data_IF_027065412207
#
_entry.id   IF_027065412207
#
_cell.length_a   1.000
_cell.length_b   1.000
_cell.length_c   1.000
_cell.angle_alpha   90.00
_cell.angle_beta   90.00
_cell.angle_gamma   90.00
#
_symmetry.space_group_name_H-M   'P 1'
#
loop_
_entity.id
_entity.type
_entity.pdbx_description
1 polymer ?
#
# COMPACT_ATOMS: atom_id res chain seq x y z
N UNK A 1 -8.79 4.94 -22.58
CA UNK A 1 -7.99 5.46 -21.21
C UNK A 1 -8.28 6.59 -21.20
N UNK A 2 -8.82 7.15 -19.80
CA UNK A 2 -9.48 7.93 -18.95
C UNK A 2 -7.88 7.93 -17.98
N UNK A 3 -6.83 8.60 -18.46
CA UNK A 3 -5.90 9.34 -17.94
C UNK A 3 -6.13 10.22 -16.43
N UNK A 4 -7.17 11.12 -16.83
CA UNK A 4 -8.01 11.89 -15.86
C UNK A 4 -8.14 10.59 -14.04
N UNK A 5 -8.93 9.57 -14.59
CA UNK A 5 -9.06 8.50 -13.34
C UNK A 5 -7.89 8.79 -12.77
N UNK A 6 -6.69 8.10 -13.17
CA UNK A 6 -5.08 7.56 -12.94
C UNK A 6 -4.85 9.09 -11.95
N UNK A 7 -4.63 10.01 -13.07
CA UNK A 7 -4.60 11.25 -12.32
C UNK A 7 -4.62 12.32 -11.04
N UNK A 8 -6.44 11.90 -10.79
CA UNK A 8 -6.78 12.48 -9.79
C UNK A 8 -6.49 11.52 -8.77
N UNK A 9 -6.62 10.25 -9.26
CA UNK A 9 -6.62 8.82 -7.97
C UNK A 9 -5.31 9.21 -7.56
N UNK A 10 -4.32 9.08 -8.57
CA UNK A 10 -2.77 9.61 -8.01
C UNK A 10 -2.43 10.46 -6.90
N UNK A 11 -3.33 11.78 -7.93
CA UNK A 11 -2.85 13.08 -6.54
C UNK A 11 -3.70 12.48 -5.19
N UNK A 12 -4.52 12.13 -5.24
CA UNK A 12 -5.52 11.66 -3.85
C UNK A 12 -4.34 11.00 -3.18
N UNK A 13 -3.81 10.32 -3.58
CA UNK A 13 -2.85 8.45 -2.97
C UNK A 13 -1.88 9.47 -2.80
N UNK A 14 -0.68 9.95 -3.13
CA UNK A 14 0.01 10.49 -2.91
C UNK A 14 0.06 11.72 -1.91
N UNK A 15 -1.20 12.89 -2.09
CA UNK A 15 -1.59 13.78 -0.92
C UNK A 15 -1.66 12.78 0.49
N UNK A 16 -2.41 11.81 0.58
CA UNK A 16 -2.48 10.71 1.26
C UNK A 16 -1.32 10.39 2.52
N UNK A 17 -0.53 9.80 1.27
CA UNK A 17 0.86 9.18 1.71
C UNK A 17 1.67 10.32 2.07
N UNK A 18 1.68 11.71 1.77
CA UNK A 18 2.05 13.04 2.16
C UNK A 18 1.72 13.61 3.74
N UNK A 19 0.45 13.01 3.52
CA UNK A 19 -0.07 13.66 5.18
C UNK A 19 0.25 12.77 5.89
N UNK A 20 0.22 11.39 5.70
CA UNK A 20 0.70 9.91 6.78
C UNK A 20 2.21 10.57 7.50
N UNK A 21 3.04 10.34 6.50
CA UNK A 21 4.39 11.29 6.17
C UNK A 21 4.73 11.96 7.75
N UNK A 22 3.65 13.30 7.47
CA UNK A 22 3.19 14.38 8.56
C UNK A 22 3.31 14.27 9.89
N UNK A 23 2.08 12.76 9.64
CA UNK A 23 2.14 12.64 11.28
C UNK A 23 3.13 11.90 11.80
N UNK A 24 3.51 10.24 10.85
CA UNK A 24 4.07 9.39 11.67
C UNK A 24 5.62 9.37 11.56
N UNK A 25 6.29 10.71 10.97
CA UNK A 25 7.44 10.49 10.88
C UNK A 25 7.95 11.68 12.04
N UNK A 26 8.90 10.71 12.97
CA UNK A 26 9.10 10.81 14.21
C UNK A 26 10.77 11.29 13.68
N UNK A 27 11.99 12.33 13.94
CA UNK A 27 13.23 12.20 13.41
C UNK A 27 13.55 11.75 14.44
N UNK A 28 13.73 10.77 15.33
CA UNK A 28 14.43 10.53 16.87
C UNK A 28 14.21 8.67 15.91
N UNK A 29 13.40 8.43 15.83
CA UNK A 29 13.40 6.83 15.22
C UNK A 29 13.50 6.53 14.15
N UNK A 30 14.38 5.62 13.85
CA UNK A 30 15.11 4.95 12.73
C UNK A 30 14.37 4.01 11.75
N UNK A 31 13.50 3.51 12.65
CA UNK A 31 12.28 2.67 11.54
C UNK A 31 11.46 3.27 10.99
N UNK A 32 11.36 3.55 9.76
CA UNK A 32 10.75 4.04 8.15
C UNK A 32 9.13 3.72 8.98
N UNK A 33 8.60 4.11 9.72
CA UNK A 33 6.76 3.57 10.23
C UNK A 33 5.94 4.17 9.15
N UNK A 34 6.81 5.90 8.45
CA UNK A 34 5.40 6.55 7.76
C UNK A 34 5.24 5.28 6.70
N UNK A 35 6.08 5.40 6.13
CA UNK A 35 6.16 4.51 4.74
C UNK A 35 5.81 3.00 4.71
N UNK A 36 6.14 2.34 6.01
CA UNK A 36 5.93 0.81 6.54
C UNK A 36 3.79 0.76 6.90
N UNK A 37 3.52 1.76 7.31
CA UNK A 37 2.32 1.79 7.71
C UNK A 37 1.41 1.77 5.86
N UNK A 38 2.37 3.24 5.51
CA UNK A 38 1.32 3.20 4.30
C UNK A 38 1.12 2.27 3.26
N UNK A 39 2.27 1.52 2.71
CA UNK A 39 2.34 0.26 2.18
C UNK A 39 1.42 -1.38 2.55
N UNK A 40 1.39 -1.41 4.09
CA UNK A 40 1.21 -1.88 4.73
C UNK A 40 -0.82 -1.89 4.18
N UNK A 41 -1.73 -0.92 4.65
CA UNK A 41 -2.33 -0.50 4.67
C UNK A 41 -3.33 -0.36 3.27
N UNK A 42 -1.89 0.10 2.45
CA UNK A 42 -2.31 -0.42 1.06
C UNK A 42 -2.45 -1.28 0.92
N UNK A 43 -1.54 -2.33 0.78
CA UNK A 43 -2.01 -3.99 0.74
C UNK A 43 -2.89 -4.55 1.47
N UNK A 44 -3.51 -4.24 2.67
CA UNK A 44 -4.93 -4.38 2.77
C UNK A 44 -5.79 -4.35 2.40
N UNK A 45 -5.75 -2.59 1.85
CA UNK A 45 -6.99 -2.15 0.84
C UNK A 45 -6.93 -3.14 -0.61
N UNK A 46 -5.59 -3.32 -1.10
CA UNK A 46 -5.58 -4.06 -2.25
C UNK A 46 -6.64 -5.36 -2.19
N UNK A 47 -6.14 -5.91 -1.11
CA UNK A 47 -6.58 -7.00 -0.69
C UNK A 47 -8.30 -7.34 -0.77
N UNK A 48 -9.15 -6.27 -0.13
CA UNK A 48 -10.23 -5.92 -0.26
C UNK A 48 -10.95 -5.43 -1.80
N UNK A 49 -9.99 -4.80 -2.46
CA UNK A 49 -10.25 -4.38 -3.92
C UNK A 49 -10.53 -5.69 -4.48
N UNK A 50 -9.56 -6.46 -4.70
CA UNK A 50 -9.54 -7.24 -5.19
C UNK A 50 -10.94 -8.32 -4.76
N UNK A 51 -11.38 -8.70 -3.77
CA UNK A 51 -12.12 -9.13 -3.06
C UNK A 51 -13.86 -9.32 -3.61
N UNK A 52 -14.12 -7.30 -4.01
CA UNK A 52 -15.27 -6.49 -3.96
C UNK A 52 -15.40 -6.95 -5.83
N UNK A 53 -13.99 -6.73 -6.57
CA UNK A 53 -13.57 -6.74 -8.14
C UNK A 53 -14.26 -8.40 -8.66
N UNK A 54 -13.94 -9.57 -8.03
CA UNK A 54 -14.62 -10.80 -7.82
C UNK A 54 -16.24 -10.65 -8.35
N UNK A 55 -16.76 -9.96 -7.60
CA UNK A 55 -18.11 -10.14 -7.20
C UNK A 55 -18.75 -8.64 -8.42
N UNK A 56 -18.19 -7.69 -8.24
CA UNK A 56 -18.85 -6.65 -8.77
C UNK A 56 -18.05 -6.25 -10.14
N UNK A 57 -18.21 -6.45 -11.54
CA UNK A 57 -17.50 -6.22 -12.84
C UNK A 57 -17.53 -4.90 -13.29
N UNK A 58 -18.20 -4.16 -12.72
CA UNK A 58 -17.60 -2.21 -12.44
C UNK A 58 -16.37 -2.11 -11.98
N UNK A 59 -16.24 -2.51 -10.82
CA UNK A 59 -14.50 -2.47 -10.49
C UNK A 59 -13.43 -2.89 -11.49
N UNK A 60 -14.11 -3.64 -12.31
CA UNK A 60 -12.65 -4.35 -13.42
C UNK A 60 -12.60 -3.17 -14.27
N UNK A 61 -12.62 -1.46 -14.50
CA UNK A 61 -12.94 -0.82 -15.66
C UNK A 61 -12.19 0.59 -15.12
N UNK A 62 -13.19 1.32 -14.99
CA UNK A 62 -12.74 2.73 -14.88
C UNK A 62 -12.26 2.96 -12.79
N UNK A 63 -13.08 2.02 -12.41
CA UNK A 63 -12.98 1.94 -10.44
C UNK A 63 -11.54 1.45 -10.50
N UNK A 64 -11.06 0.63 -11.52
CA UNK A 64 -9.91 0.31 -11.10
C UNK A 64 -8.85 1.09 -11.31
N UNK A 65 -9.20 1.86 -12.58
CA UNK A 65 -7.81 3.17 -12.71
C UNK A 65 -7.78 4.20 -11.72
N UNK A 66 -8.95 4.23 -11.26
CA UNK A 66 -9.27 5.45 -9.51
C UNK A 66 -8.68 4.61 -9.00
N UNK A 67 -8.99 3.53 -8.15
CA UNK A 67 -8.65 2.78 -6.57
C UNK A 67 -7.61 1.94 -6.76
N UNK A 68 -7.10 1.43 -7.86
CA UNK A 68 -6.14 0.69 -7.98
C UNK A 68 -4.80 1.66 -8.32
N UNK A 69 -5.27 1.53 -9.59
CA UNK A 69 -3.84 2.56 -10.67
C UNK A 69 -3.71 3.85 -9.46
N UNK A 70 -4.52 4.72 -9.38
CA UNK A 70 -4.69 5.79 -9.07
C UNK A 70 -4.17 5.81 -7.12
N UNK A 71 -5.14 6.02 -6.74
CA UNK A 71 -5.28 5.92 -5.38
C UNK A 71 -4.42 5.25 -4.94
N UNK A 72 -4.41 3.73 -4.87
CA UNK A 72 -3.29 2.78 -3.78
C UNK A 72 -2.22 2.75 -4.51
N UNK A 73 -1.91 3.36 -5.56
CA UNK A 73 -0.75 3.20 -6.70
C UNK A 73 0.07 4.83 -6.50
N UNK A 74 -0.38 5.42 -6.21
CA UNK A 74 0.09 6.84 -5.53
C UNK A 74 0.30 7.03 -3.54
N UNK A 75 -0.96 6.20 -2.80
CA UNK A 75 -0.89 6.03 -1.09
C UNK A 75 0.59 5.07 -1.30
N UNK A 76 0.39 3.92 -1.47
CA UNK A 76 1.71 3.41 -1.34
C UNK A 76 3.04 3.92 -2.11
N UNK A 77 4.43 3.27 -1.86
CA UNK A 77 5.44 3.26 -2.30
C UNK A 77 6.95 2.30 -2.25
N UNK A 78 7.13 1.60 -3.24
CA UNK A 78 8.37 1.12 -3.57
C UNK A 78 9.80 1.86 -3.14
N UNK A 79 9.52 2.94 -3.97
CA UNK A 79 11.20 3.74 -4.27
C UNK A 79 11.30 4.28 -2.95
N UNK A 80 10.47 4.90 -2.19
CA UNK A 80 11.17 5.50 -0.48
C UNK A 80 11.27 4.32 0.39
N UNK A 81 10.23 2.80 0.17
CA UNK A 81 10.84 1.85 1.13
C UNK A 81 11.82 1.32 0.42
N UNK A 82 12.69 1.16 -0.53
CA UNK A 82 13.92 0.72 -1.33
C UNK A 82 15.57 2.11 -0.85
N UNK A 83 15.11 3.23 -0.80
CA UNK A 83 15.66 4.38 -0.65
C UNK A 83 15.76 4.13 1.00
N UNK A 84 14.44 4.07 1.53
CA UNK A 84 14.71 3.72 3.52
C UNK A 84 15.56 2.44 3.55
N UNK A 85 15.73 1.71 2.92
CA UNK A 85 16.34 0.54 3.37
C UNK A 85 17.82 0.48 2.94
N UNK A 86 18.09 0.62 1.65
CA UNK A 86 19.52 1.26 1.16
C UNK A 86 19.69 2.19 2.34
N UNK A 87 19.57 3.79 3.07
CA UNK A 87 20.24 4.37 3.50
C UNK A 87 20.30 3.69 5.08
N UNK A 88 19.85 2.73 6.05
CA UNK A 88 19.29 2.04 7.09
C UNK A 88 20.97 1.18 6.91
N UNK A 89 20.98 0.32 5.67
CA UNK A 89 22.39 -0.47 5.14
C UNK A 89 23.52 0.67 5.14
N UNK A 90 23.59 1.84 4.64
CA UNK A 90 25.06 2.93 4.63
C UNK A 90 24.80 3.47 6.01
N UNK A 91 24.03 3.46 6.74
CA UNK A 91 24.14 4.40 8.34
C UNK A 91 24.71 2.68 9.40
N UNK A 92 25.27 1.50 8.57
CA UNK A 92 25.39 -0.12 9.59
C UNK A 92 24.18 -0.48 10.06
N UNK A 93 23.03 -0.10 9.85
CA UNK A 93 21.80 -0.64 10.59
C UNK A 93 21.46 -1.44 9.72
N UNK A 94 22.51 -2.36 9.77
CA UNK A 94 21.94 -3.97 8.88
C UNK A 94 20.65 -4.42 9.53
N UNK A 95 20.73 -4.88 10.59
CA UNK A 95 19.36 -5.51 11.88
C UNK A 95 18.41 -4.34 11.85
N UNK A 96 18.05 -3.45 11.33
CA UNK A 96 17.06 -2.79 10.99
C UNK A 96 16.49 -2.94 9.90
N UNK A 97 17.13 -2.50 8.41
CA UNK A 97 17.25 -2.75 7.41
C UNK A 97 16.58 -3.98 6.57
N UNK A 98 17.28 -5.18 7.66
CA UNK A 98 16.55 -6.41 7.45
C UNK A 98 15.27 -6.69 8.08
N UNK A 99 15.05 -5.99 8.92
CA UNK A 99 13.50 -6.31 9.77
C UNK A 99 12.19 -5.16 9.04
N UNK A 100 12.81 -4.23 8.37
CA UNK A 100 12.32 -3.56 7.53
C UNK A 100 11.95 -3.78 6.66
N UNK A 101 12.94 -4.26 5.58
CA UNK A 101 12.63 -4.94 4.05
C UNK A 101 11.86 -6.55 4.40
N UNK A 102 11.96 -7.25 5.37
CA UNK A 102 11.64 -8.78 5.51
C UNK A 102 9.87 -8.74 6.32
N UNK A 103 10.14 -7.58 7.10
CA UNK A 103 8.40 -7.02 8.02
C UNK A 103 7.28 -5.94 6.36
N UNK A 104 8.15 -5.36 5.91
CA UNK A 104 7.20 -4.49 4.42
C UNK A 104 6.48 -5.36 4.04
N UNK A 105 7.62 -6.60 3.18
CA UNK A 105 7.23 -8.03 2.17
C UNK A 105 6.08 -9.03 2.69
N UNK A 106 6.52 -9.86 3.72
CA UNK A 106 5.77 -10.97 4.63
C UNK A 106 4.49 -10.07 5.29
N UNK A 107 4.82 -9.00 5.68
CA UNK A 107 3.12 -8.40 6.50
C UNK A 107 2.51 -7.91 5.38
N UNK A 108 2.93 -7.15 4.70
CA UNK A 108 2.15 -6.69 3.38
C UNK A 108 1.36 -8.00 2.53
N UNK A 109 2.04 -9.07 2.28
CA UNK A 109 1.34 -10.00 1.71
C UNK A 109 0.41 -10.43 2.24
N UNK A 110 0.39 -11.33 3.63
CA UNK A 110 -0.14 -11.31 4.89
C UNK A 110 -1.62 -10.47 5.17
N UNK A 111 -1.67 -9.18 4.71
CA UNK A 111 -2.54 -8.68 5.14
C UNK A 111 -3.42 -8.41 3.86
N UNK A 112 -2.90 -8.43 2.81
CA UNK A 112 -3.44 -8.33 1.47
C UNK A 112 -4.33 -9.66 1.74
N UNK A 113 -3.96 -10.89 1.94
CA UNK A 113 -4.81 -11.60 1.79
C UNK A 113 -5.50 -11.92 3.01
N UNK A 114 -5.31 -11.59 4.58
CA UNK A 114 -6.47 -11.02 5.17
C UNK A 114 -7.59 -10.18 4.19
N UNK A 115 -7.65 -9.26 4.05
CA UNK A 115 -7.96 -7.88 3.57
C UNK A 115 -9.17 -8.97 2.32
N UNK A 116 -7.98 -9.69 1.12
CA UNK A 116 -9.02 -10.68 0.55
C UNK A 116 -9.89 -11.58 0.98
N UNK A 117 -9.74 -12.47 1.79
CA UNK A 117 -10.43 -13.24 2.86
C UNK A 117 -11.62 -12.91 3.22
N UNK A 118 -11.28 -12.05 4.04
CA UNK A 118 -12.12 -11.42 5.29
C UNK A 118 -13.43 -11.42 4.31
N UNK A 119 -13.13 -9.62 3.33
CA UNK A 119 -14.42 -9.56 2.29
C UNK A 119 -14.96 -10.57 1.20
N UNK A 120 -14.69 -11.73 0.99
CA UNK A 120 -14.55 -12.73 0.10
C UNK A 120 -15.74 -13.19 1.02
N UNK A 121 -15.40 -13.57 1.98
CA UNK A 121 -16.37 -14.12 3.09
C UNK A 121 -17.71 -13.12 3.59
N UNK A 122 -17.22 -12.36 3.23
CA UNK A 122 -18.46 -11.32 3.80
C UNK A 122 -19.67 -11.61 2.96
N UNK A 123 -19.15 -11.49 1.24
CA UNK A 123 -19.44 -11.06 0.27
C UNK A 123 -20.34 -12.27 -0.33
N UNK A 124 -20.23 -13.73 0.31
CA UNK A 124 -20.15 -14.68 -0.33
C UNK A 124 -19.81 -14.94 -1.52
N UNK A 125 -18.78 -14.68 -1.83
CA UNK A 125 -18.33 -15.21 -3.06
C UNK A 125 -17.87 -16.69 -2.98
N UNK A 126 -18.32 -17.50 -4.14
CA UNK A 126 -17.73 -18.95 -4.18
C UNK A 126 -17.27 -18.99 -5.23
N UNK A 127 -15.83 -19.58 -4.88
CA UNK A 127 -15.09 -19.89 -6.19
C UNK A 127 -14.97 -21.14 -6.88
#
# INVERSE_FOLDING_TARGET
>A
MNWLLVACGGAIGATLRYAAGLLLAKPTVLFPWATWWVNILGCFCAGVFFAFSQKYPVLQNEARLLLMVGILGGFTTFSSFGLETFQLLRQGQSGLAFSYAISSVVIGVIVLGLGYYLFQSILKIDV
#
